data_IF_450631272955
#
_entry.id   IF_450631272955
#
_cell.length_a   1.000
_cell.length_b   1.000
_cell.length_c   1.000
_cell.angle_alpha   90.00
_cell.angle_beta   90.00
_cell.angle_gamma   90.00
#
_symmetry.space_group_name_H-M   'P 1'
#
loop_
_entity.id
_entity.type
_entity.pdbx_description
1 polymer ?
#
# COMPACT_ATOMS: atom_id res chain seq x y z
N UNK A 1 -12.56 -2.63 -14.80
CA UNK A 1 -11.88 -3.80 -14.40
C UNK A 1 -12.70 -5.14 -14.28
N UNK A 2 -12.71 -5.83 -15.15
CA UNK A 2 -13.08 -7.71 -14.58
C UNK A 2 -12.43 -8.24 -13.83
N UNK A 3 -12.54 -7.73 -12.49
CA UNK A 3 -11.65 -8.50 -11.04
C UNK A 3 -12.23 -8.36 -10.17
N UNK A 4 -12.76 -9.61 -9.47
CA UNK A 4 -13.30 -9.35 -8.09
C UNK A 4 -12.55 -8.85 -6.77
N UNK A 5 -10.85 -8.90 -7.36
CA UNK A 5 -9.68 -8.35 -5.96
C UNK A 5 -8.98 -8.20 -6.88
N UNK A 6 -8.94 -6.51 -6.96
CA UNK A 6 -7.86 -5.66 -7.63
C UNK A 6 -6.09 -5.24 -6.30
N UNK A 7 -5.24 -5.68 -6.53
CA UNK A 7 -4.24 -5.97 -6.06
C UNK A 7 -3.18 -4.70 -6.40
N UNK A 8 -2.61 -3.68 -5.08
CA UNK A 8 -1.60 -2.60 -5.55
C UNK A 8 -0.26 -3.21 -5.30
N UNK A 9 0.33 -3.52 -5.82
CA UNK A 9 2.18 -3.59 -5.60
C UNK A 9 3.04 -3.27 -6.58
N UNK A 10 2.31 -1.77 -6.71
CA UNK A 10 3.63 -0.78 -7.87
C UNK A 10 4.17 -0.43 -6.60
N UNK A 11 5.54 0.31 -7.23
CA UNK A 11 6.48 1.45 -6.11
C UNK A 11 5.44 2.71 -6.39
N UNK A 12 5.60 3.83 -5.33
CA UNK A 12 5.25 5.07 -5.73
C UNK A 12 6.18 6.09 -6.39
N UNK A 13 5.29 6.70 -7.43
CA UNK A 13 6.11 7.45 -8.25
C UNK A 13 5.73 8.50 -8.48
N UNK A 14 6.12 9.57 -9.25
CA UNK A 14 4.67 10.54 -9.61
C UNK A 14 3.94 10.02 -10.38
N UNK A 15 4.52 8.85 -11.26
CA UNK A 15 3.48 8.25 -12.42
C UNK A 15 2.54 7.32 -12.05
N UNK A 16 2.66 7.17 -10.35
CA UNK A 16 1.93 5.69 -9.94
C UNK A 16 1.42 6.39 -8.74
N UNK A 17 1.34 7.76 -8.22
CA UNK A 17 0.28 8.93 -7.59
C UNK A 17 -1.47 8.63 -7.76
N UNK A 18 -2.01 8.55 -7.17
CA UNK A 18 -3.41 8.42 -7.34
C UNK A 18 -3.92 7.37 -8.49
N UNK A 19 -3.29 6.86 -8.73
CA UNK A 19 -3.22 5.63 -9.57
C UNK A 19 -4.37 4.93 -9.64
N UNK A 20 -4.93 4.58 -8.19
CA UNK A 20 -6.39 4.63 -8.01
C UNK A 20 -7.46 5.79 -7.69
N UNK A 21 -7.71 6.03 -8.56
CA UNK A 21 -9.20 7.49 -8.21
C UNK A 21 -10.03 7.07 -8.18
N UNK A 22 -11.00 8.30 -8.47
CA UNK A 22 -12.44 8.11 -8.46
C UNK A 22 -12.83 7.56 -9.66
N UNK A 23 -12.61 7.94 -10.79
CA UNK A 23 -12.49 7.07 -12.28
C UNK A 23 -12.18 5.70 -12.15
N UNK A 24 -10.75 5.43 -12.00
CA UNK A 24 -10.45 3.87 -11.63
C UNK A 24 -11.31 3.01 -11.02
N UNK A 25 -11.61 3.51 -9.60
CA UNK A 25 -12.97 2.90 -8.77
C UNK A 25 -14.13 2.24 -9.66
N UNK A 26 -14.81 3.54 -10.13
CA UNK A 26 -16.04 3.32 -10.79
C UNK A 26 -15.77 2.25 -12.10
N UNK A 27 -14.71 1.99 -12.44
CA UNK A 27 -14.37 0.68 -13.25
C UNK A 27 -14.11 -1.26 -12.36
N UNK A 28 -14.59 -0.65 -11.23
CA UNK A 28 -14.75 -1.96 -10.26
C UNK A 28 -15.60 -1.88 -10.35
N UNK A 29 -15.80 -4.08 -10.03
CA UNK A 29 -17.09 -4.59 -10.35
C UNK A 29 -17.64 -3.99 -8.64
N UNK A 30 -19.14 -3.88 -8.58
CA UNK A 30 -19.59 -3.62 -7.13
C UNK A 30 -19.74 -4.51 -6.30
N UNK A 31 -19.38 -5.97 -6.38
CA UNK A 31 -18.74 -6.91 -5.66
C UNK A 31 -16.85 -7.50 -5.27
N UNK A 32 -16.54 -6.05 -6.07
CA UNK A 32 -14.95 -6.14 -5.76
C UNK A 32 -14.02 -6.01 -4.37
N UNK A 33 -13.04 -6.08 -4.18
CA UNK A 33 -12.26 -5.71 -2.87
C UNK A 33 -10.80 -4.91 -3.66
N UNK A 34 -10.33 -3.95 -3.08
CA UNK A 34 -8.98 -3.54 -3.63
C UNK A 34 -8.48 -3.63 -1.92
N UNK A 35 -6.97 -3.99 -2.32
CA UNK A 35 -6.17 -4.53 -1.84
C UNK A 35 -5.16 -3.77 -1.72
N UNK A 36 -4.80 -3.17 -0.61
CA UNK A 36 -3.30 -1.83 -0.91
C UNK A 36 -1.93 -2.43 -0.05
N UNK A 37 -1.10 -2.84 -0.87
CA UNK A 37 -0.10 -3.34 0.53
C UNK A 37 1.42 -2.33 -0.73
N UNK A 38 0.78 -1.27 -1.32
CA UNK A 38 2.33 -0.83 -1.85
C UNK A 38 2.40 0.51 -0.94
N UNK A 39 1.94 1.99 -1.50
CA UNK A 39 1.85 3.23 -1.30
C UNK A 39 0.39 3.78 -0.79
N UNK A 40 0.20 4.39 0.86
CA UNK A 40 -0.73 4.81 0.45
C UNK A 40 -1.02 5.90 -0.73
N UNK A 41 -0.45 6.40 -0.80
CA UNK A 41 -0.29 7.86 -1.97
C UNK A 41 -0.77 7.08 -3.63
N UNK A 42 -0.50 5.86 -3.76
CA UNK A 42 -1.18 4.96 -5.05
C UNK A 42 -2.82 5.23 -5.13
N UNK A 43 -3.44 5.15 -4.04
CA UNK A 43 -4.56 5.47 -4.06
C UNK A 43 -5.25 6.92 -3.68
N UNK A 44 -6.17 7.77 -4.38
CA UNK A 44 -6.80 9.11 -4.06
C UNK A 44 -7.52 8.62 -2.66
N UNK A 45 -7.60 8.67 -1.16
CA UNK A 45 -7.63 8.37 -0.52
C UNK A 45 -9.19 8.36 0.03
N UNK A 46 -9.46 9.79 -0.22
CA UNK A 46 -10.72 10.39 -0.16
C UNK A 46 -12.02 10.03 -1.65
N UNK A 47 -11.06 9.61 -2.49
CA UNK A 47 -12.19 8.43 -3.82
C UNK A 47 -12.54 7.26 -2.83
N UNK A 48 -11.77 6.36 -2.30
CA UNK A 48 -11.83 5.35 -1.59
C UNK A 48 -12.73 5.18 -1.16
N UNK A 49 -12.64 6.51 0.49
CA UNK A 49 -13.77 6.03 1.15
C UNK A 49 -15.11 6.31 0.84
N UNK A 50 -15.33 7.57 -0.59
CA UNK A 50 -16.41 7.83 -0.77
C UNK A 50 -16.93 6.52 -1.49
N UNK A 51 -16.47 5.73 -2.20
CA UNK A 51 -16.59 4.43 -3.16
C UNK A 51 -16.83 3.19 -2.29
N UNK A 52 -16.22 3.30 -1.00
CA UNK A 52 -16.62 2.47 0.22
C UNK A 52 -18.22 2.86 1.08
N UNK A 53 -18.14 4.08 1.31
CA UNK A 53 -19.23 4.34 2.16
C UNK A 53 -20.72 4.43 1.14
N UNK A 54 -20.51 4.37 0.08
CA UNK A 54 -20.92 4.25 -1.31
C UNK A 54 -22.05 2.92 -1.36
N UNK A 55 -20.74 2.02 -1.06
CA UNK A 55 -20.47 0.65 -1.39
C UNK A 55 -20.57 0.72 -3.22
N UNK A 56 -20.08 0.99 -3.47
CA UNK A 56 -19.55 1.17 -5.32
C UNK A 56 -18.66 -0.14 -5.13
N UNK A 57 -17.82 -0.24 -4.41
CA UNK A 57 -17.34 -1.76 -4.49
C UNK A 57 -17.06 -2.34 -3.04
N UNK A 58 -17.21 -3.48 -2.97
CA UNK A 58 -17.55 -4.39 -1.85
C UNK A 58 -16.64 -4.41 -0.75
N UNK A 59 -15.22 -3.80 -0.56
CA UNK A 59 -14.32 -3.39 0.24
C UNK A 59 -13.22 -3.01 -0.08
N UNK A 60 -12.61 -2.91 1.64
CA UNK A 60 -10.39 -2.50 0.92
C UNK A 60 -10.09 -3.76 2.34
N UNK A 61 -9.15 -4.08 1.75
CA UNK A 61 -8.14 -4.54 2.52
C UNK A 61 -6.58 -3.74 2.25
N UNK A 62 -6.05 -2.53 3.59
CA UNK A 62 -5.66 -1.50 3.57
C UNK A 62 -4.15 -1.92 4.59
N UNK A 63 -3.07 -1.96 4.55
CA UNK A 63 -1.76 -1.82 4.79
C UNK A 63 -1.04 -0.19 4.76
N UNK A 64 -1.35 0.54 3.86
CA UNK A 64 -1.06 1.62 4.19
C UNK A 64 -1.97 2.94 3.55
N UNK A 65 -1.72 3.60 4.34
CA UNK A 65 -2.66 4.90 3.96
C UNK A 65 -1.30 6.65 3.29
N UNK A 66 -2.73 7.66 2.64
CA UNK A 66 -1.90 8.59 2.27
C UNK A 66 -1.63 9.32 3.31
N UNK A 67 -1.55 9.77 4.50
CA UNK A 67 -1.37 10.42 5.47
C UNK A 67 -0.50 10.07 6.73
N UNK A 68 -0.27 8.59 6.94
CA UNK A 68 0.33 7.33 7.64
C UNK A 68 1.42 8.48 8.67
N UNK A 69 0.86 8.11 10.02
CA UNK A 69 0.60 6.99 11.00
C UNK A 69 -1.11 7.61 10.95
N UNK A 70 -1.59 8.64 10.18
CA UNK A 70 -2.98 8.86 10.50
C UNK A 70 -3.99 8.23 9.65
N UNK A 71 -5.02 7.28 10.49
CA UNK A 71 -5.66 7.08 9.86
C UNK A 71 -7.13 7.69 9.47
N UNK A 72 -7.84 8.01 8.52
CA UNK A 72 -9.41 8.45 8.60
C UNK A 72 -9.79 8.10 9.60
N UNK A 73 -10.89 8.49 10.12
CA UNK A 73 -11.78 7.81 11.08
C UNK A 73 -12.74 7.77 10.36
N UNK A 74 -13.51 7.33 9.17
CA UNK A 74 -13.95 7.32 8.28
C UNK A 74 -13.69 5.98 7.57
N UNK A 75 -12.68 5.81 7.87
CA UNK A 75 -11.79 3.96 7.27
C UNK A 75 -12.50 3.34 8.36
N UNK A 76 -12.05 3.97 9.91
CA UNK A 76 -11.76 3.19 11.33
C UNK A 76 -13.51 2.87 11.11
N UNK A 77 -14.43 3.72 10.74
CA UNK A 77 -15.99 3.64 11.06
C UNK A 77 -16.69 2.72 10.10
N UNK A 78 -15.86 2.15 8.95
CA UNK A 78 -16.28 1.27 8.10
C UNK A 78 -16.44 -0.32 8.22
N UNK A 79 -17.46 -1.32 8.44
CA UNK A 79 -17.38 -2.43 8.54
C UNK A 79 -16.99 -3.01 7.31
N UNK A 80 -16.86 -2.76 5.92
CA UNK A 80 -16.17 -3.32 4.74
C UNK A 80 -14.49 -2.86 4.67
N UNK A 81 -13.87 -2.53 5.69
CA UNK A 81 -12.74 -2.37 5.49
C UNK A 81 -11.58 -3.39 6.69
N UNK A 82 -10.65 -3.89 6.01
CA UNK A 82 -9.76 -4.01 7.47
C UNK A 82 -8.53 -3.31 7.24
N UNK A 83 -7.86 -2.98 8.20
CA UNK A 83 -6.97 -1.71 8.53
C UNK A 83 -6.06 -2.37 9.19
N UNK A 84 -4.81 -1.90 8.61
CA UNK A 84 -2.93 -2.80 9.23
C UNK A 84 -2.02 -1.48 9.20
N UNK A 85 -1.69 -1.46 10.22
CA UNK A 85 -1.13 -0.12 10.53
C UNK A 85 0.39 -0.62 9.80
N UNK A 86 0.43 -0.80 8.49
CA UNK A 86 1.72 -0.71 7.42
C UNK A 86 3.11 -2.10 8.37
N UNK A 87 2.21 -3.13 8.06
CA UNK A 87 2.87 -4.54 8.81
C UNK A 87 3.42 -5.43 7.71
N UNK A 88 3.44 -4.88 6.40
CA UNK A 88 3.87 -5.74 4.96
C UNK A 88 5.11 -6.98 5.12
N UNK A 89 5.82 -6.20 6.00
CA UNK A 89 7.47 -6.43 6.18
C UNK A 89 7.77 -7.20 7.70
N UNK A 90 6.54 -7.40 8.65
CA UNK A 90 6.75 -7.16 9.92
C UNK A 90 6.91 -8.82 10.39
N UNK A 91 7.90 -9.38 9.86
CA UNK A 91 8.01 -10.92 10.18
C UNK A 91 9.48 -10.73 10.63
N UNK A 92 9.67 -11.16 11.67
CA UNK A 92 11.44 -11.60 12.42
C UNK A 92 12.50 -11.63 11.00
N UNK A 93 12.14 -12.68 10.34
CA UNK A 93 12.83 -13.57 9.45
C UNK A 93 13.26 -12.25 8.77
N UNK A 94 11.96 -11.59 8.30
CA UNK A 94 12.21 -10.59 7.24
C UNK A 94 13.00 -9.31 7.37
N UNK A 95 12.65 -8.90 8.87
CA UNK A 95 13.51 -7.19 9.63
C UNK A 95 14.85 -7.51 9.71
N UNK A 96 15.00 -9.20 9.75
CA UNK A 96 16.27 -9.37 10.28
C UNK A 96 17.06 -9.32 9.21
N UNK A 97 16.73 -9.83 8.07
CA UNK A 97 17.25 -9.76 6.54
C UNK A 97 17.38 -8.51 6.04
N UNK A 98 16.82 -7.65 6.39
CA UNK A 98 16.23 -6.33 5.66
C UNK A 98 17.60 -5.54 6.64
N UNK A 99 17.51 -5.74 8.05
CA UNK A 99 18.55 -4.93 8.65
C UNK A 99 20.13 -5.74 8.39
N UNK A 100 20.44 -6.92 8.03
CA UNK A 100 21.22 -7.45 7.84
C UNK A 100 22.10 -6.86 6.49
N UNK A 101 20.76 -6.41 5.47
CA UNK A 101 21.18 -6.10 4.03
C UNK A 101 21.78 -4.68 4.52
N UNK A 102 21.48 -3.58 4.88
CA UNK A 102 21.80 -2.63 5.46
C UNK A 102 23.37 -2.49 5.98
N UNK A 103 23.38 -3.65 6.87
CA UNK A 103 24.78 -3.20 7.33
C UNK A 103 25.67 -3.78 6.61
N UNK A 104 25.16 -4.93 5.75
CA UNK A 104 26.18 -5.39 4.59
C UNK A 104 26.61 -4.53 3.50
N UNK A 105 25.97 -3.40 3.14
CA UNK A 105 25.62 -2.43 2.25
C UNK A 105 26.87 -1.01 3.39
N UNK A 106 26.58 -0.89 4.31
CA UNK A 106 27.75 0.24 4.86
C UNK A 106 28.93 -0.64 5.08
N UNK A 107 29.32 -2.19 5.44
CA UNK A 107 30.79 -2.31 5.41
C UNK A 107 31.39 -2.30 4.53
N UNK A 108 30.24 -2.67 3.14
CA UNK A 108 31.08 -2.23 1.68
C UNK A 108 31.75 -1.71 1.62
N UNK A 109 30.42 -0.34 1.74
CA UNK A 109 31.36 1.08 1.43
C UNK A 109 32.19 1.10 2.45
N UNK A 110 32.84 1.30 3.91
CA UNK A 110 33.91 1.38 4.79
C UNK A 110 34.86 0.89 4.43
N UNK A 111 34.53 -0.76 3.42
CA UNK A 111 36.20 -1.52 2.84
C UNK A 111 35.95 -1.20 1.60
N UNK A 112 35.66 0.00 1.10
CA UNK A 112 36.36 0.13 -0.41
C UNK A 112 35.38 -0.48 -1.51
N UNK A 113 34.65 -1.59 -0.66
CA UNK A 113 33.55 -2.47 -1.89
C UNK A 113 33.06 -2.35 -2.26
N UNK A 114 32.39 -2.38 -3.85
CA UNK A 114 31.30 -2.45 -4.72
C UNK A 114 29.98 -2.72 -3.40
N UNK A 115 29.28 -1.32 -3.17
CA UNK A 115 27.48 -2.18 -2.44
C UNK A 115 26.94 -3.08 -3.03
N UNK A 116 26.24 -4.37 -2.17
CA UNK A 116 25.66 -5.18 -2.73
C UNK A 116 24.16 -4.80 -3.30
N UNK A 117 23.79 -3.51 -2.47
CA UNK A 117 22.23 -3.26 -3.06
C UNK A 117 22.58 -1.67 -3.30
N UNK A 118 23.12 -1.01 -4.70
CA UNK A 118 22.90 0.28 -4.79
C UNK A 118 21.66 0.20 -5.77
N UNK A 119 21.58 1.89 -5.59
CA UNK A 119 19.62 2.31 -6.24
C UNK A 119 20.58 3.07 -7.33
#
# INVERSE_FOLDING_TARGET
LKADFVVLAVPASPQTHHLIDGQALAQMRPNAHLINIARGDVVSEAALIHALQSRQIAGAGLDVYEFEPKIPSALTALENVVLLPHLGTAALEVRQAMGQMAVNNLIAHLDDQPLPNPV
#
